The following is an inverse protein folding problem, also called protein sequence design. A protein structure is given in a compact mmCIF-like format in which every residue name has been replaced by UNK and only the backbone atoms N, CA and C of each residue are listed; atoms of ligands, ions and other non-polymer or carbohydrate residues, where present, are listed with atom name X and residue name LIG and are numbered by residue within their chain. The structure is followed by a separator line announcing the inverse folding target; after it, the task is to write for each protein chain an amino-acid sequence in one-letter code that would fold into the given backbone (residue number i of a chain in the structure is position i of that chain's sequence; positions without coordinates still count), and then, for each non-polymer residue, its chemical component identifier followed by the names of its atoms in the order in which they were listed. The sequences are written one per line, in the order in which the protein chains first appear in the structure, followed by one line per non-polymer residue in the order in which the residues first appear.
data_IF_478429365525
#
_entry.id   IF_478429365525
#
_cell.length_a   1.000
_cell.length_b   1.000
_cell.length_c   1.000
_cell.angle_alpha   90.00
_cell.angle_beta   90.00
_cell.angle_gamma   90.00
#
_symmetry.space_group_name_H-M   'P 1'
#
loop_
_entity.id
_entity.type
_entity.pdbx_description
1 polymer ?
#
# COMPACT_ATOMS: atom_id res chain seq x y z
N UNK A 1 -3.01 -24.14 2.84
CA UNK A 1 -1.40 -24.00 2.11
C UNK A 1 -1.09 -22.86 1.42
N UNK A 2 -1.74 -22.69 0.19
CA UNK A 2 -1.46 -21.61 -0.49
C UNK A 2 -1.39 -20.24 -0.37
N UNK A 3 -2.78 -19.79 0.59
CA UNK A 3 -2.98 -18.46 0.69
C UNK A 3 -2.10 -17.99 1.96
N UNK A 4 -0.70 -18.50 2.60
CA UNK A 4 0.08 -18.84 3.66
C UNK A 4 1.27 -18.02 2.42
N UNK A 5 1.48 -18.94 1.20
CA UNK A 5 2.91 -18.36 0.31
C UNK A 5 2.34 -17.25 -0.13
N UNK A 6 1.48 -17.28 -0.44
CA UNK A 6 0.91 -15.86 -1.21
C UNK A 6 0.77 -14.34 -0.56
N UNK A 7 0.65 -14.41 1.20
CA UNK A 7 0.59 -13.62 1.86
C UNK A 7 2.32 -13.28 1.91
N UNK A 8 3.03 -14.59 2.42
CA UNK A 8 4.53 -14.28 2.33
C UNK A 8 5.30 -13.76 1.01
N UNK A 9 4.75 -14.14 -0.29
CA UNK A 9 5.09 -13.54 -1.00
C UNK A 9 4.91 -11.93 -1.13
N UNK A 10 3.53 -11.45 -0.73
CA UNK A 10 3.08 -10.45 -1.24
C UNK A 10 3.84 -9.41 0.18
N UNK A 11 4.31 -9.52 1.41
CA UNK A 11 4.85 -9.29 2.26
C UNK A 11 6.47 -8.86 2.09
N UNK A 12 6.96 -10.27 1.47
CA UNK A 12 8.78 -9.97 0.78
C UNK A 12 8.60 -8.75 -0.25
N UNK A 13 7.64 -8.71 -1.22
CA UNK A 13 7.46 -8.08 -2.30
C UNK A 13 7.48 -6.60 -1.66
N UNK A 14 6.29 -6.51 -0.89
CA UNK A 14 6.20 -4.70 -0.60
C UNK A 14 7.33 -4.38 0.13
N UNK A 15 8.02 -5.31 0.95
CA UNK A 15 9.04 -5.41 1.95
C UNK A 15 10.58 -4.94 0.76
N UNK A 16 10.40 -5.00 -0.45
CA UNK A 16 11.59 -4.89 -1.07
C UNK A 16 11.39 -3.68 -2.25
N UNK A 17 10.09 -3.80 -2.64
CA UNK A 17 9.74 -2.24 -3.39
C UNK A 17 9.76 -1.29 -2.60
N UNK A 18 9.49 -1.01 -1.50
CA UNK A 18 9.60 -0.24 -0.04
C UNK A 18 10.95 0.44 0.05
N UNK A 19 11.81 -0.57 0.24
CA UNK A 19 13.55 0.21 0.18
C UNK A 19 14.13 0.03 -1.18
N UNK A 20 13.50 -0.54 -2.02
CA UNK A 20 14.13 -0.13 -3.58
C UNK A 20 13.54 1.27 -3.67
N UNK A 21 12.46 1.68 -3.49
CA UNK A 21 12.13 3.46 -4.07
C UNK A 21 12.79 3.75 -3.29
N UNK A 22 13.46 3.74 -1.55
CA UNK A 22 14.36 4.19 -1.08
C UNK A 22 15.39 4.89 -1.78
N UNK A 23 16.10 3.60 -2.14
CA UNK A 23 17.33 3.84 -3.13
C UNK A 23 17.77 4.64 -3.92
N UNK A 24 16.36 4.60 -4.81
CA UNK A 24 16.10 5.74 -6.50
C UNK A 24 16.05 6.96 -5.72
N UNK A 25 15.47 7.20 -4.59
CA UNK A 25 15.27 8.38 -4.33
C UNK A 25 16.51 8.94 -3.62
N UNK A 26 17.46 8.14 -2.99
CA UNK A 26 18.59 8.26 -1.90
C UNK A 26 19.83 8.22 -2.95
N UNK A 27 19.51 7.86 -4.49
CA UNK A 27 20.67 7.94 -5.40
C UNK A 27 20.74 9.07 -6.75
N UNK A 28 22.27 9.93 -6.54
CA UNK A 28 21.75 10.87 -7.61
C UNK A 28 22.06 10.38 -9.21
N UNK A 29 21.35 10.99 -10.32
CA UNK A 29 20.70 12.18 -9.61
C UNK A 29 19.19 11.75 -9.41
N UNK A 30 18.59 13.33 -8.55
CA UNK A 30 17.54 13.11 -8.05
C UNK A 30 16.29 12.95 -9.05
N UNK A 31 15.42 11.61 -9.43
CA UNK A 31 14.59 11.29 -9.72
C UNK A 31 13.36 12.09 -9.32
N UNK A 32 12.61 12.55 -10.04
CA UNK A 32 11.43 13.23 -9.54
C UNK A 32 10.13 12.51 -9.16
N UNK A 33 9.42 12.72 -7.96
CA UNK A 33 8.93 11.79 -7.36
C UNK A 33 7.60 11.42 -8.29
N UNK A 34 7.41 12.83 -9.50
CA UNK A 34 6.44 12.41 -10.17
C UNK A 34 6.68 11.68 -11.58
N UNK A 35 7.78 11.47 -11.94
CA UNK A 35 8.67 10.76 -12.76
C UNK A 35 8.08 9.16 -12.30
N UNK A 36 8.42 8.51 -11.10
CA UNK A 36 8.33 7.59 -10.38
C UNK A 36 6.88 6.99 -10.87
N UNK A 37 6.21 7.98 -9.91
CA UNK A 37 4.74 7.43 -9.86
C UNK A 37 4.22 7.55 -11.50
N UNK A 38 4.72 8.48 -12.80
CA UNK A 38 4.53 7.80 -13.93
C UNK A 38 4.74 6.68 -14.30
N UNK A 39 6.25 6.34 -14.27
CA UNK A 39 6.61 4.67 -14.34
C UNK A 39 6.07 3.78 -14.03
N UNK A 40 5.76 3.63 -12.97
CA UNK A 40 4.26 2.77 -12.15
C UNK A 40 3.24 2.84 -12.59
N UNK A 41 2.39 3.74 -12.85
CA UNK A 41 1.50 3.88 -13.55
C UNK A 41 1.22 3.56 -14.96
N UNK A 42 2.20 4.02 -15.71
CA UNK A 42 2.69 3.27 -17.28
C UNK A 42 2.58 1.92 -16.86
N UNK A 43 3.76 1.04 -16.35
CA UNK A 43 3.82 -0.26 -16.36
C UNK A 43 2.70 -1.26 -15.95
N UNK A 44 1.72 -0.23 -14.99
CA UNK A 44 0.51 -1.12 -14.82
C UNK A 44 -0.44 -0.91 -15.63
N UNK A 45 -0.55 0.27 -16.56
CA UNK A 45 -1.41 0.25 -17.63
C UNK A 45 -1.12 -1.07 -18.53
N UNK A 46 0.24 -0.93 -19.09
CA UNK A 46 0.93 -2.02 -19.74
C UNK A 46 0.75 -3.43 -20.00
N UNK A 47 1.01 -3.87 -18.22
CA UNK A 47 0.89 -5.08 -17.71
C UNK A 47 -0.74 -5.66 -18.28
N UNK A 48 -1.85 -4.38 -17.25
CA UNK A 48 -2.40 -4.32 -17.15
C UNK A 48 -3.50 -4.72 -19.14
N UNK A 49 -2.84 -3.88 -19.99
CA UNK A 49 -3.21 -4.73 -21.18
C UNK A 49 -3.19 -5.67 -21.96
N UNK A 50 -1.35 -6.03 -21.87
CA UNK A 50 -1.26 -7.41 -22.10
C UNK A 50 -2.28 -8.62 -21.60
N UNK A 51 -2.24 -8.66 -20.32
CA UNK A 51 -2.84 -9.36 -19.34
C UNK A 51 -4.77 -9.34 -20.14
N UNK A 52 -5.29 -8.07 -20.41
CA UNK A 52 -6.40 -8.34 -20.96
C UNK A 52 -6.64 -8.66 -22.46
N UNK A 53 -5.45 -8.80 -23.40
CA UNK A 53 -5.29 -9.17 -24.56
C UNK A 53 -5.12 -10.65 -24.29
N UNK A 54 -3.98 -11.49 -23.56
CA UNK A 54 -4.55 -12.61 -23.41
C UNK A 54 -5.56 -13.86 -22.53
N UNK A 55 -6.34 -12.87 -22.54
CA UNK A 55 -7.69 -13.29 -22.16
C UNK A 55 -8.48 -12.72 -22.64
N UNK A 56 -8.42 -12.13 -24.23
CA UNK A 56 -9.64 -11.86 -25.27
C UNK A 56 -10.55 -10.93 -24.55
N UNK A 57 -10.90 -10.65 -23.62
CA UNK A 57 -12.02 -10.17 -22.88
C UNK A 57 -11.87 -8.60 -22.81
N UNK A 58 -11.08 -8.04 -23.71
CA UNK A 58 -10.60 -6.41 -24.05
C UNK A 58 -11.94 -5.27 -24.04
N UNK A 59 -13.09 -6.75 -24.97
CA UNK A 59 -14.40 -5.70 -25.31
C UNK A 59 -15.70 -5.93 -24.02
N UNK A 60 -15.14 -6.87 -23.50
CA UNK A 60 -16.20 -7.02 -21.90
C UNK A 60 -16.60 -6.26 -21.42
N UNK A 61 -15.48 -5.17 -20.80
CA UNK A 61 -15.54 -3.81 -19.53
C UNK A 61 -16.00 -3.25 -20.34
N UNK A 62 -15.59 -3.09 -21.82
CA UNK A 62 -16.09 -1.74 -22.29
C UNK A 62 -17.88 -2.36 -22.56
N UNK A 63 -18.33 -3.19 -22.66
CA UNK A 63 -19.73 -3.26 -23.22
C UNK A 63 -20.59 -3.03 -21.65
N UNK A 64 -19.61 -3.14 -20.53
CA UNK A 64 -20.53 -3.62 -19.45
C UNK A 64 -20.33 -2.00 -18.98
N UNK A 65 -19.54 -1.08 -19.09
CA UNK A 65 -19.69 0.31 -18.82
C UNK A 65 -20.35 0.79 -19.94
N UNK A 66 -20.77 0.57 -20.87
CA UNK A 66 -21.78 1.35 -21.48
C UNK A 66 -23.29 0.87 -21.46
N UNK A 67 -23.06 -0.68 -21.04
CA UNK A 67 -24.60 -0.71 -20.47
C UNK A 67 -25.37 -0.59 -18.70
N UNK A 68 -24.38 -0.06 -17.97
CA UNK A 68 -24.81 0.09 -16.79
C UNK A 68 -24.64 1.61 -16.58
N UNK A 69 -25.94 2.35 -16.39
CA UNK A 69 -25.92 3.80 -16.63
C UNK A 69 -25.52 4.33 -14.78
N UNK A 70 -24.35 4.04 -14.47
CA UNK A 70 -23.73 4.22 -12.75
C UNK A 70 -22.22 3.72 -12.81
N UNK A 71 -22.01 3.02 -13.88
CA UNK A 71 -20.68 1.91 -13.06
C UNK A 71 -19.94 3.56 -13.25
N UNK A 72 -20.15 3.77 -14.67
CA UNK A 72 -19.05 4.85 -15.63
C UNK A 72 -18.25 5.98 -14.15
N UNK A 73 -19.35 6.34 -13.36
CA UNK A 73 -19.55 7.69 -12.22
C UNK A 73 -18.56 7.08 -11.22
N UNK A 74 -19.39 5.28 -10.77
CA UNK A 74 -18.34 4.85 -9.92
C UNK A 74 -17.05 5.22 -9.85
N UNK A 75 -16.83 4.02 -11.34
CA UNK A 75 -15.48 4.00 -12.21
C UNK A 75 -14.29 5.37 -11.81
N UNK A 76 -14.90 6.78 -12.15
CA UNK A 76 -14.39 7.55 -11.92
C UNK A 76 -14.31 8.40 -10.76
N UNK A 77 -14.95 8.12 -10.30
CA UNK A 77 -14.79 8.76 -8.74
C UNK A 77 -13.36 7.46 -7.90
N UNK A 78 -13.69 6.24 -8.24
CA UNK A 78 -13.17 5.41 -7.62
C UNK A 78 -11.30 5.69 -8.20
N UNK A 79 -10.93 6.11 -9.17
CA UNK A 79 -9.71 6.46 -10.10
C UNK A 79 -9.52 7.98 -9.39
N UNK A 80 -10.74 8.72 -9.51
CA UNK A 80 -10.11 10.27 -8.83
C UNK A 80 -9.30 10.15 -7.19
N UNK A 81 -10.23 9.55 -6.73
CA UNK A 81 -9.55 9.29 -5.01
C UNK A 81 -8.23 8.12 -5.22
N UNK A 82 -8.49 7.26 -6.27
CA UNK A 82 -7.00 6.43 -6.36
C UNK A 82 -5.80 7.65 -6.81
N UNK A 83 -6.32 7.77 -7.80
CA UNK A 83 -5.33 9.37 -8.49
C UNK A 83 -4.84 10.21 -6.87
N UNK A 84 -5.78 10.60 -6.06
CA UNK A 84 -5.68 11.52 -5.10
C UNK A 84 -4.43 10.74 -3.92
N UNK A 85 -5.05 9.46 -3.71
CA UNK A 85 -4.30 8.86 -2.71
C UNK A 85 -2.61 8.50 -3.14
N UNK A 86 -2.75 8.02 -4.57
CA UNK A 86 -1.17 8.06 -4.79
C UNK A 86 -0.46 9.12 -4.46
N UNK A 87 -1.18 10.53 -5.21
CA UNK A 87 0.02 11.14 -4.63
C UNK A 87 0.37 11.99 -3.10
N UNK A 88 -0.82 11.28 -2.33
CA UNK A 88 -0.64 11.36 -0.80
C UNK A 88 0.68 10.68 -0.50
N UNK A 89 0.32 9.15 -0.84
CA UNK A 89 1.46 8.48 -0.42
C UNK A 89 2.79 8.64 -1.20
N UNK A 90 2.63 9.06 -2.62
CA UNK A 90 4.32 9.42 -2.86
C UNK A 90 4.96 10.76 -2.09
N UNK A 91 4.43 11.86 -2.37
CA UNK A 91 4.42 12.88 -1.04
C UNK A 91 4.76 12.41 0.49
N UNK A 92 4.36 11.17 1.19
CA UNK A 92 4.56 10.95 2.10
C UNK A 92 6.03 10.41 2.40
N UNK A 93 6.14 9.51 1.51
CA UNK A 93 7.38 8.35 1.33
C UNK A 93 8.52 9.53 0.99
N UNK A 94 8.07 10.69 0.12
CA UNK A 94 9.61 11.42 0.14
C UNK A 94 9.67 12.68 1.20
N UNK A 95 8.65 12.94 2.00
CA UNK A 95 8.61 13.79 3.30
C UNK A 95 9.43 13.42 4.72
N UNK A 96 8.62 11.66 4.53
CA UNK A 96 8.86 11.15 6.27
C UNK A 96 9.59 9.92 5.69
N UNK A 97 10.09 9.42 4.67
CA UNK A 97 10.67 8.09 4.26
C UNK A 97 9.94 6.84 3.96
N UNK A 98 10.40 5.90 3.38
CA UNK A 98 9.40 4.45 3.33
C UNK A 98 8.62 3.64 4.44
N UNK A 99 9.47 4.01 5.05
CA UNK A 99 9.56 3.46 6.73
C UNK A 99 8.32 3.66 7.57
N UNK A 100 7.98 5.62 7.32
CA UNK A 100 6.30 5.87 8.12
C UNK A 100 5.57 5.41 7.32
N UNK A 101 5.81 5.16 5.83
CA UNK A 101 4.58 4.59 5.06
C UNK A 101 3.96 3.40 4.82
N UNK A 102 5.41 2.58 5.24
CA UNK A 102 5.16 1.21 5.85
C UNK A 102 3.97 0.64 7.46
N UNK A 103 4.18 1.96 8.25
CA UNK A 103 3.65 1.81 9.04
C UNK A 103 2.04 2.13 9.23
N UNK A 104 1.81 3.53 8.03
CA UNK A 104 0.65 3.82 7.66
C UNK A 104 0.04 2.70 7.14
N UNK A 105 0.63 2.07 6.23
CA UNK A 105 0.24 0.87 5.46
C UNK A 105 -0.65 -0.03 6.55
N UNK A 106 0.08 -0.50 7.42
CA UNK A 106 -0.18 -1.74 8.16
C UNK A 106 -1.02 -0.71 9.37
N UNK A 107 -0.80 0.71 10.01
CA UNK A 107 -2.27 0.73 10.44
C UNK A 107 -3.64 1.09 9.74
N UNK A 108 -3.59 1.47 8.75
CA UNK A 108 -4.94 1.31 7.68
C UNK A 108 -5.38 0.06 7.64
N UNK A 109 -4.40 -1.02 7.49
CA UNK A 109 -4.92 -2.37 7.26
C UNK A 109 -5.91 -3.21 8.58
N UNK A 110 -5.13 -2.50 9.69
CA UNK A 110 -5.53 -3.41 11.10
C UNK A 110 -7.16 -2.36 11.64
N UNK A 111 -7.11 -0.90 11.14
CA UNK A 111 -8.30 -0.35 11.18
C UNK A 111 -9.12 -1.09 10.80
N UNK A 112 -9.35 -1.43 9.36
CA UNK A 112 -9.99 -1.92 8.54
C UNK A 112 -10.44 -3.34 8.92
N UNK A 113 -9.79 -4.08 9.50
CA UNK A 113 -9.69 -5.14 9.93
C UNK A 113 -10.79 -5.27 11.17
N UNK A 114 -10.19 -4.06 11.70
CA UNK A 114 -10.85 -4.09 13.12
C UNK A 114 -12.62 -3.72 12.76
N UNK A 115 -12.98 -2.59 11.65
CA UNK A 115 -14.22 -1.91 11.26
C UNK A 115 -15.11 -3.19 10.67
N UNK A 116 -14.11 -3.88 9.66
CA UNK A 116 -15.21 -5.10 9.46
C UNK A 116 -15.49 -6.09 10.17
N UNK A 117 -14.63 -6.44 11.68
CA UNK A 117 -14.76 -7.34 12.49
C UNK A 117 -16.59 -6.43 13.25
N UNK A 118 -16.52 -5.27 13.60
CA UNK A 118 -17.41 -4.91 14.09
C UNK A 118 -18.37 -4.73 13.31
N UNK A 119 -18.54 -4.29 11.96
CA UNK A 119 -19.95 -4.36 10.87
C UNK A 119 -20.09 -5.77 10.28
N UNK A 120 -19.69 -6.77 10.11
CA UNK A 120 -20.34 -8.40 9.80
C UNK A 120 -20.62 -8.86 11.36
N UNK A 121 -20.52 -8.05 12.52
CA UNK A 121 -20.80 -9.03 13.84
C UNK A 121 -20.39 -10.42 14.01
N UNK A 122 -19.00 -10.70 13.22
CA UNK A 122 -18.25 -12.24 13.34
C UNK A 122 -18.28 -12.30 14.63
N UNK A 123 -18.14 -13.77 15.34
CA UNK A 123 -17.94 -14.27 16.56
C UNK A 123 -16.11 -14.03 16.89
N UNK A 124 -15.66 -12.97 17.51
CA UNK A 124 -14.51 -12.78 17.83
C UNK A 124 -13.79 -13.99 18.25
N UNK A 125 -13.01 -15.03 18.00
CA UNK A 125 -12.31 -16.07 18.47
C UNK A 125 -11.52 -15.06 20.04
N UNK A 126 -11.17 -15.83 20.92
CA UNK A 126 -9.98 -15.05 21.94
C UNK A 126 -8.59 -15.14 21.08
N UNK A 127 -8.59 -16.17 20.19
CA UNK A 127 -7.10 -15.42 19.46
C UNK A 127 -6.90 -14.41 18.69
N UNK A 128 -8.33 -14.11 17.76
CA UNK A 128 -7.70 -12.74 17.34
C UNK A 128 -7.99 -11.86 18.08
N UNK A 129 -8.49 -11.51 19.56
CA UNK A 129 -8.52 -10.44 20.17
C UNK A 129 -6.66 -10.62 20.68
N UNK A 130 -6.21 -11.78 21.08
CA UNK A 130 -4.82 -11.76 21.41
C UNK A 130 -3.80 -11.52 20.64
N UNK A 131 -3.93 -12.11 19.20
CA UNK A 131 -3.69 -11.62 18.13
C UNK A 131 -3.45 -10.18 17.62
N UNK A 132 -4.70 -9.44 17.94
CA UNK A 132 -4.79 -7.80 17.90
C UNK A 132 -4.17 -7.08 19.17
N UNK A 133 -3.51 -7.29 20.50
CA UNK A 133 -3.02 -7.06 21.36
C UNK A 133 -1.49 -7.02 21.21
N UNK A 134 -1.28 -8.62 20.36
CA UNK A 134 0.21 -8.70 20.16
C UNK A 134 0.67 -7.66 18.59
N UNK A 135 -0.55 -7.60 17.84
CA UNK A 135 -0.08 -6.53 16.42
C UNK A 135 0.27 -5.24 16.94
N UNK A 136 -0.59 -4.77 17.95
CA UNK A 136 -0.61 -3.47 18.39
C UNK A 136 0.15 -2.69 18.93
N UNK A 137 1.49 -4.05 20.38
CA UNK A 137 2.06 -3.61 21.18
C UNK A 137 3.22 -3.93 20.06
N UNK A 138 3.26 -4.67 18.95
CA UNK A 138 4.45 -4.38 18.05
C UNK A 138 4.90 -3.63 17.18
N UNK A 139 3.52 -2.86 16.86
CA UNK A 139 3.88 -1.62 16.11
C UNK A 139 4.52 -0.73 17.18
N UNK A 140 3.87 -0.36 18.59
CA UNK A 140 4.11 0.61 19.23
C UNK A 140 5.65 0.66 19.38
N UNK A 141 6.02 -0.79 19.96
CA UNK A 141 7.32 -1.28 20.45
C UNK A 141 8.59 -0.64 18.78
N UNK A 142 8.10 -0.70 17.35
CA UNK A 142 8.58 -0.57 16.29
C UNK A 142 8.89 1.09 16.30
N UNK A 143 8.17 1.65 16.58
CA UNK A 143 8.36 3.19 16.84
C UNK A 143 8.79 3.51 17.65
N UNK A 144 8.85 2.72 18.99
CA UNK A 144 9.60 3.71 20.09
C UNK A 144 11.10 3.47 19.87
N UNK A 145 11.08 2.02 19.59
CA UNK A 145 12.68 1.84 19.19
C UNK A 145 13.49 2.79 18.01
N UNK A 146 12.41 3.01 16.66
CA UNK A 146 12.63 3.83 15.55
C UNK A 146 12.90 5.54 16.51
N UNK A 147 12.25 6.00 17.37
CA UNK A 147 12.67 6.94 17.97
C UNK A 147 13.78 7.26 18.77
N UNK A 148 13.95 6.25 19.52
CA UNK A 148 15.40 6.02 20.04
C UNK A 148 16.54 5.88 19.22
N UNK A 149 16.60 4.79 18.02
CA UNK A 149 17.49 4.98 17.44
C UNK A 149 18.17 6.50 16.59
N UNK A 150 16.53 7.37 15.63
CA UNK A 150 16.77 8.33 15.75
C UNK A 150 17.43 9.16 16.54
N UNK A 151 17.28 9.53 17.59
CA UNK A 151 17.49 10.47 18.56
C UNK A 151 19.12 10.25 18.79
N UNK A 152 19.22 8.86 19.32
CA UNK A 152 21.27 8.42 19.39
C UNK A 152 21.64 8.67 18.72
N UNK A 153 21.53 9.05 16.81
CA UNK A 153 22.06 9.07 15.67
C UNK A 153 22.56 10.69 15.74
N UNK A 154 21.69 11.47 16.78
CA UNK A 154 21.65 13.30 17.22
C UNK A 154 22.95 13.61 18.45
N UNK A 155 22.91 12.64 19.24
CA UNK A 155 23.88 12.24 19.96
C UNK A 155 25.61 12.30 19.26
N UNK A 156 25.77 11.33 18.75
CA UNK A 156 26.70 10.49 17.95
C UNK A 156 27.16 11.64 16.96
N UNK A 157 26.33 12.54 16.43
CA UNK A 157 26.91 14.19 15.32
C UNK A 157 27.42 15.39 16.13
N UNK A 158 27.28 15.49 17.63
CA UNK A 158 28.11 16.12 18.57
C UNK A 158 28.81 15.92 18.91
#
# INVERSE_FOLDING_TARGET
MSGICLMSGYLLFDAFTLNWQKTLFDCKPRISKYQMMFGVNMFSVILCFVSLVEQGTLISPFHFLVAHEGFARDVFLLSLFGALGQVVIYATIERFGPVIFAVMMTLRQIFSIMLSTVAYGHPISALSVLGFFITFSAIFINIYRRHRVVQNRHQLDT
#
